data_IF_188696647474
#
_entry.id   IF_188696647474
#
_cell.length_a   1.000
_cell.length_b   1.000
_cell.length_c   1.000
_cell.angle_alpha   90.00
_cell.angle_beta   90.00
_cell.angle_gamma   90.00
#
_symmetry.space_group_name_H-M   'P 1'
#
loop_
_entity.id
_entity.type
_entity.pdbx_description
1 polymer ?
#
# COMPACT_ATOMS: atom_id res chain seq x y z
N UNK A 1 1.48 24.26 12.46
CA UNK A 1 0.42 23.88 11.75
C UNK A 1 -0.17 22.69 11.56
N UNK A 2 -1.36 22.13 12.44
CA UNK A 2 -1.85 20.86 12.28
C UNK A 2 -1.99 20.52 10.97
N UNK A 3 -1.55 19.98 10.06
CA UNK A 3 -1.56 19.58 8.85
C UNK A 3 -2.96 18.85 8.78
N UNK A 4 -3.94 19.22 8.43
CA UNK A 4 -5.24 18.96 7.99
C UNK A 4 -5.63 17.77 7.08
N UNK A 5 -4.95 16.36 7.97
CA UNK A 5 -5.05 15.05 8.46
C UNK A 5 -6.84 14.32 6.81
N UNK A 6 -7.82 14.74 7.53
CA UNK A 6 -8.81 15.02 6.75
C UNK A 6 -8.94 15.11 5.27
N UNK A 7 -8.02 16.23 4.92
CA UNK A 7 -8.20 16.75 3.23
C UNK A 7 -7.56 15.64 2.76
N UNK A 8 -6.22 14.97 2.68
CA UNK A 8 -5.90 13.85 1.69
C UNK A 8 -6.41 12.49 1.98
N UNK A 9 -7.73 12.39 3.14
CA UNK A 9 -7.92 11.26 2.92
C UNK A 9 -9.16 11.25 1.84
N UNK A 10 -9.73 12.50 1.65
CA UNK A 10 -10.79 12.74 1.11
C UNK A 10 -10.56 12.78 -0.32
N UNK A 11 -9.70 13.49 -0.52
CA UNK A 11 -9.12 13.54 -1.57
C UNK A 11 -8.86 12.42 -2.30
N UNK A 12 -7.87 11.51 -1.89
CA UNK A 12 -7.74 9.94 -2.14
C UNK A 12 -9.17 9.25 -2.59
N UNK A 13 -9.98 9.68 -1.48
CA UNK A 13 -11.38 8.72 -1.50
C UNK A 13 -12.34 9.16 -2.50
N UNK A 14 -12.40 10.55 -2.85
CA UNK A 14 -13.00 10.30 -4.58
C UNK A 14 -12.38 10.57 -5.34
N UNK A 15 -11.00 11.06 -5.42
CA UNK A 15 -10.23 11.29 -6.83
C UNK A 15 -9.85 10.16 -7.06
N UNK A 16 -9.51 8.44 -6.75
CA UNK A 16 -9.26 7.44 -6.99
C UNK A 16 -10.93 7.13 -7.37
N UNK A 17 -12.32 7.11 -6.82
CA UNK A 17 -13.65 6.46 -7.05
C UNK A 17 -13.45 7.37 -8.50
N UNK A 18 -13.43 9.26 -8.48
CA UNK A 18 -14.04 9.27 -9.88
C UNK A 18 -12.96 8.60 -11.02
N UNK A 19 -11.36 8.52 -10.69
CA UNK A 19 -10.56 8.42 -11.47
C UNK A 19 -11.21 7.24 -12.25
N UNK A 20 -11.61 6.06 -11.35
CA UNK A 20 -12.07 4.88 -11.61
C UNK A 20 -13.10 4.40 -12.77
N UNK A 21 -13.86 5.56 -12.36
CA UNK A 21 -15.65 5.44 -12.77
C UNK A 21 -14.89 6.39 -14.11
N UNK A 22 -14.45 7.47 -14.48
CA UNK A 22 -13.57 8.15 -15.69
C UNK A 22 -13.06 7.28 -16.27
N UNK A 23 -12.04 6.43 -15.96
CA UNK A 23 -11.00 5.29 -16.60
C UNK A 23 -10.14 6.63 -17.36
N UNK A 24 -10.03 7.64 -16.42
CA UNK A 24 -8.83 8.66 -16.62
C UNK A 24 -8.44 8.93 -14.91
N UNK A 25 -6.80 8.84 -14.49
CA UNK A 25 -6.51 9.52 -13.16
C UNK A 25 -7.06 10.82 -12.76
N UNK A 26 -7.89 11.34 -11.97
CA UNK A 26 -7.68 12.97 -11.77
C UNK A 26 -7.16 13.16 -10.56
N UNK A 27 -6.35 12.36 -9.92
CA UNK A 27 -5.30 12.32 -8.65
C UNK A 27 -3.41 11.54 -9.28
N UNK A 28 -2.79 12.16 -8.77
CA UNK A 28 -1.57 10.88 -8.54
C UNK A 28 -1.94 9.57 -7.70
N UNK A 29 -0.76 8.46 -8.44
CA UNK A 29 -1.18 7.16 -7.78
C UNK A 29 -0.63 7.45 -6.42
N UNK A 30 -1.33 6.74 -5.03
CA UNK A 30 -1.01 7.48 -3.67
C UNK A 30 0.32 6.60 -3.23
N UNK A 31 1.25 5.76 -4.46
CA UNK A 31 2.05 5.23 -4.10
C UNK A 31 2.70 4.55 -5.55
N UNK A 32 4.16 4.31 -5.44
CA UNK A 32 4.62 3.58 -6.83
C UNK A 32 5.81 2.85 -6.07
N UNK A 33 5.19 1.47 -6.23
CA UNK A 33 6.73 0.30 -6.42
C UNK A 33 7.59 0.35 -7.52
N UNK A 34 8.75 0.34 -7.04
CA UNK A 34 9.96 0.79 -7.69
C UNK A 34 10.67 -0.62 -7.28
N UNK A 35 10.70 -1.65 -8.52
CA UNK A 35 11.26 -2.30 -8.35
C UNK A 35 13.03 -2.13 -9.12
N UNK A 36 13.88 -2.18 -8.11
CA UNK A 36 15.28 -1.77 -8.20
C UNK A 36 15.70 -2.71 -8.77
N UNK A 37 15.38 -4.20 -9.00
CA UNK A 37 16.59 -5.14 -8.98
C UNK A 37 15.78 -6.33 -9.14
N UNK A 38 16.03 -7.21 -9.91
CA UNK A 38 15.18 -9.12 -9.72
C UNK A 38 16.12 -10.02 -9.18
N UNK A 39 17.24 -9.38 -9.06
CA UNK A 39 18.50 -10.34 -8.23
C UNK A 39 17.95 -10.77 -6.51
N UNK A 40 18.04 -11.65 -6.49
CA UNK A 40 17.76 -11.78 -4.77
C UNK A 40 18.39 -13.12 -4.33
N UNK A 41 19.09 -13.14 -3.18
CA UNK A 41 19.77 -14.43 -2.59
C UNK A 41 19.12 -14.69 -1.65
N UNK A 42 17.70 -14.93 -1.39
CA UNK A 42 16.52 -15.79 -1.35
C UNK A 42 15.90 -16.69 -2.22
N UNK A 43 15.56 -17.56 -1.55
CA UNK A 43 14.84 -18.80 -2.69
C UNK A 43 12.97 -18.81 -1.93
N UNK A 44 12.35 -17.83 -1.49
CA UNK A 44 11.27 -18.00 -0.70
C UNK A 44 10.23 -18.49 -1.32
N UNK A 45 9.28 -19.97 -0.61
CA UNK A 45 8.31 -20.89 -1.02
C UNK A 45 7.57 -20.09 -1.71
N UNK A 46 7.17 -18.80 -1.27
CA UNK A 46 6.03 -18.25 -1.89
C UNK A 46 6.48 -16.99 -3.45
N UNK A 47 7.67 -16.94 -3.36
CA UNK A 47 8.11 -15.64 -4.02
C UNK A 47 7.99 -16.14 -5.60
N UNK A 48 7.29 -15.38 -6.33
CA UNK A 48 7.22 -15.10 -7.79
C UNK A 48 8.82 -14.92 -8.65
N UNK A 49 9.10 -13.67 -7.70
CA UNK A 49 10.80 -13.28 -8.43
C UNK A 49 11.70 -14.09 -8.50
N UNK A 50 12.36 -14.84 -7.53
CA UNK A 50 13.07 -16.13 -7.16
C UNK A 50 13.47 -16.70 -8.34
N UNK A 51 14.07 -15.99 -8.95
CA UNK A 51 14.88 -16.90 -10.61
C UNK A 51 14.29 -16.53 -11.52
N UNK A 52 13.47 -15.58 -11.58
CA UNK A 52 12.45 -14.98 -12.70
C UNK A 52 13.65 -13.86 -12.88
N UNK A 53 14.53 -13.49 -14.05
CA UNK A 53 15.18 -12.54 -14.32
C UNK A 53 16.79 -12.66 -14.04
N UNK A 54 17.39 -13.40 -14.14
CA UNK A 54 18.95 -13.90 -14.26
C UNK A 54 19.07 -13.62 -15.64
N UNK A 55 19.83 -12.00 -16.17
CA UNK A 55 20.16 -11.51 -17.28
C UNK A 55 19.04 -10.82 -17.86
N UNK A 56 18.20 -10.36 -17.48
CA UNK A 56 17.56 -9.38 -17.26
C UNK A 56 17.82 -7.88 -16.81
N UNK A 57 17.77 -7.29 -18.42
CA UNK A 57 18.38 -5.45 -18.16
C UNK A 57 17.75 -5.05 -16.72
N UNK A 58 18.50 -4.66 -15.93
CA UNK A 58 18.72 -3.58 -15.00
C UNK A 58 19.03 -2.15 -14.82
N UNK A 59 18.47 -1.14 -14.74
CA UNK A 59 18.52 0.66 -15.27
C UNK A 59 19.76 0.65 -14.26
N UNK A 60 20.41 1.40 -15.01
CA UNK A 60 21.80 2.01 -14.21
C UNK A 60 21.02 2.99 -13.17
N UNK A 61 22.11 3.62 -12.25
CA UNK A 61 21.69 4.67 -11.66
C UNK A 61 21.22 6.07 -12.12
N UNK A 62 21.86 6.46 -13.93
CA UNK A 62 21.49 7.56 -13.87
C UNK A 62 19.32 7.66 -14.41
N UNK A 63 19.36 6.89 -14.79
CA UNK A 63 17.75 5.88 -15.03
C UNK A 63 17.06 5.65 -14.14
N UNK A 64 17.16 5.66 -12.79
CA UNK A 64 16.98 4.96 -11.79
C UNK A 64 16.06 6.46 -11.55
N UNK A 65 17.18 7.41 -11.16
CA UNK A 65 17.54 8.81 -10.40
C UNK A 65 16.62 9.83 -11.30
N UNK A 66 16.76 9.14 -12.66
CA UNK A 66 15.58 10.04 -14.22
C UNK A 66 14.13 9.53 -13.47
N UNK A 67 13.77 9.03 -13.32
CA UNK A 67 12.69 8.11 -12.92
C UNK A 67 12.12 8.63 -11.23
N UNK A 68 13.16 8.88 -10.26
CA UNK A 68 12.67 9.26 -9.38
C UNK A 68 12.34 10.44 -9.37
N UNK A 69 13.14 11.48 -10.32
CA UNK A 69 12.69 13.18 -10.33
C UNK A 69 11.02 12.68 -11.41
N UNK A 70 10.90 11.77 -12.30
CA UNK A 70 9.26 11.95 -12.57
C UNK A 70 8.18 11.19 -11.47
N UNK A 71 9.04 10.69 -11.04
CA UNK A 71 7.66 9.86 -9.88
C UNK A 71 7.81 11.08 -9.07
N UNK A 72 8.09 12.43 -8.31
CA UNK A 72 8.37 13.69 -7.49
C UNK A 72 7.41 14.37 -8.72
N UNK A 73 7.59 14.71 -9.78
CA UNK A 73 6.94 15.67 -10.68
C UNK A 73 5.44 15.56 -10.67
N UNK A 74 5.09 13.79 -10.49
CA UNK A 74 3.91 13.61 -11.08
C UNK A 74 3.07 13.62 -9.59
N UNK A 75 3.57 14.22 -8.78
CA UNK A 75 3.35 14.71 -7.31
C UNK A 75 2.86 13.36 -6.24
N UNK A 76 3.37 11.90 -6.66
CA UNK A 76 3.47 10.63 -5.78
C UNK A 76 4.30 11.01 -4.48
N UNK A 77 3.40 10.42 -3.57
CA UNK A 77 3.53 11.20 -2.38
C UNK A 77 3.92 10.01 -1.35
N UNK A 78 4.35 8.59 -1.80
CA UNK A 78 4.85 7.37 -1.88
C UNK A 78 5.69 6.63 -2.59
N UNK A 79 6.68 6.47 -2.22
CA UNK A 79 7.93 5.62 -3.16
C UNK A 79 8.07 4.48 -2.29
N UNK A 80 7.88 3.03 -2.61
CA UNK A 80 8.34 2.58 -2.52
C UNK A 80 9.31 1.59 -3.39
N UNK A 81 10.72 1.24 -2.89
CA UNK A 81 11.78 0.95 -3.06
C UNK A 81 11.91 -0.61 -3.03
N UNK A 82 11.74 -1.61 -3.74
CA UNK A 82 12.07 -2.83 -3.35
C UNK A 82 12.51 -3.56 -4.71
N UNK A 83 12.13 -5.08 -5.24
CA UNK A 83 12.60 -5.76 -6.17
C UNK A 83 13.08 -7.59 -5.62
N UNK A 84 13.76 -7.74 -6.21
CA UNK A 84 14.20 -9.19 -5.35
C UNK A 84 15.05 -8.87 -4.03
N UNK A 85 16.33 -8.32 -3.89
CA UNK A 85 16.90 -7.85 -3.02
C UNK A 85 17.57 -6.61 -3.15
N UNK A 86 16.77 -5.21 -3.16
CA UNK A 86 17.26 -4.30 -2.73
C UNK A 86 18.83 -4.48 -2.57
N UNK A 87 19.18 -4.47 -1.55
CA UNK A 87 21.04 -4.30 -0.98
C UNK A 87 22.01 -5.16 -2.14
N UNK A 88 21.36 -5.91 -2.67
CA UNK A 88 22.42 -6.47 -4.24
C UNK A 88 22.75 -5.94 -4.69
N UNK A 89 21.88 -4.39 -4.90
CA UNK A 89 22.59 -3.37 -5.93
C UNK A 89 23.65 -2.32 -5.50
N UNK A 90 24.80 -2.84 -5.88
CA UNK A 90 26.26 -1.95 -5.64
C UNK A 90 25.66 -0.21 -5.44
N UNK A 91 25.20 0.25 -5.71
CA UNK A 91 24.51 1.92 -5.93
C UNK A 91 23.68 1.85 -5.18
N UNK A 92 22.97 0.66 -4.40
CA UNK A 92 21.37 1.38 -2.96
C UNK A 92 22.00 2.12 -2.34
N UNK A 93 23.26 2.66 -2.13
CA UNK A 93 23.03 4.19 -1.25
C UNK A 93 22.60 5.53 -1.82
N UNK A 94 23.10 5.49 -3.21
CA UNK A 94 23.56 6.44 -3.78
C UNK A 94 21.78 6.57 -4.45
N UNK A 95 20.85 5.52 -4.98
CA UNK A 95 19.76 5.54 -5.29
C UNK A 95 18.52 6.40 -3.82
N UNK A 96 18.91 5.19 -2.63
CA UNK A 96 18.28 5.85 -1.44
C UNK A 96 18.27 7.11 -1.14
N UNK A 97 19.67 7.58 -1.02
CA UNK A 97 20.01 9.08 -1.13
C UNK A 97 19.15 9.86 -1.79
N UNK A 98 19.15 9.77 -2.99
CA UNK A 98 18.92 10.71 -3.86
C UNK A 98 17.16 10.43 -3.51
N UNK A 99 16.47 9.62 -3.14
CA UNK A 99 15.04 9.30 -2.98
C UNK A 99 14.82 10.35 -2.03
N UNK A 100 15.07 10.28 -1.36
CA UNK A 100 15.01 11.33 -0.23
C UNK A 100 14.87 12.30 0.17
N UNK A 101 16.19 12.73 -0.80
CA UNK A 101 16.65 14.41 -0.94
C UNK A 101 15.78 15.20 -2.21
N UNK A 102 14.69 14.03 -2.96
CA UNK A 102 14.13 14.59 -4.16
C UNK A 102 12.58 15.22 -3.53
N UNK A 103 12.48 15.29 -1.85
CA UNK A 103 11.34 15.52 -1.71
C UNK A 103 10.40 14.99 -1.59
N UNK A 104 10.46 13.87 -1.79
CA UNK A 104 9.40 12.78 -1.52
C UNK A 104 8.82 12.35 -0.05
N UNK A 105 7.67 12.95 0.04
CA UNK A 105 7.00 12.95 1.52
C UNK A 105 7.34 11.83 2.07
N UNK A 106 7.14 10.23 1.06
CA UNK A 106 7.55 9.15 2.22
C UNK A 106 8.65 8.41 0.93
N UNK A 107 9.34 8.04 1.63
CA UNK A 107 10.11 6.40 1.00
C UNK A 107 10.20 5.74 2.21
N UNK A 108 9.82 4.39 1.55
CA UNK A 108 10.11 3.11 2.29
C UNK A 108 10.87 1.97 1.03
N UNK A 109 11.94 1.39 2.03
CA UNK A 109 12.64 0.14 1.47
C UNK A 109 12.51 -1.08 1.83
N UNK A 110 11.63 -1.49 1.33
CA UNK A 110 11.49 -3.31 1.71
C UNK A 110 12.83 -4.13 1.08
N UNK A 111 13.04 -5.14 2.28
CA UNK A 111 14.03 -6.12 2.50
C UNK A 111 14.10 -7.04 3.04
N UNK A 112 14.60 -8.05 3.01
CA UNK A 112 15.02 -9.19 3.66
C UNK A 112 15.78 -9.43 4.54
N UNK A 113 15.94 -7.78 5.07
CA UNK A 113 16.75 -7.95 5.84
C UNK A 113 18.64 -8.66 6.24
N UNK A 114 18.69 -9.97 5.85
CA UNK A 114 19.86 -10.70 5.55
C UNK A 114 21.24 -9.36 5.52
N UNK A 115 21.05 -8.72 4.56
CA UNK A 115 21.72 -8.11 3.81
C UNK A 115 22.11 -6.56 4.85
N UNK A 116 21.53 -6.12 5.54
CA UNK A 116 21.87 -5.43 6.50
C UNK A 116 22.47 -5.50 7.72
N UNK A 117 23.79 -4.70 7.75
CA UNK A 117 24.71 -4.12 8.34
C UNK A 117 24.46 -3.09 9.04
N UNK A 118 25.41 -2.78 10.12
CA UNK A 118 25.73 -1.56 10.96
C UNK A 118 25.86 -0.18 10.15
N UNK A 119 26.90 -0.45 8.72
CA UNK A 119 27.28 0.71 7.74
C UNK A 119 26.06 1.08 6.78
N UNK A 120 24.85 0.20 6.23
CA UNK A 120 23.67 0.37 5.62
C UNK A 120 23.22 1.40 6.62
N UNK A 121 22.67 0.36 7.57
CA UNK A 121 21.66 0.87 8.48
C UNK A 121 21.88 2.25 8.56
N UNK A 122 23.40 2.36 9.64
CA UNK A 122 23.80 3.88 9.84
C UNK A 122 23.43 4.87 8.76
N UNK A 123 23.40 4.40 7.28
CA UNK A 123 23.34 5.50 6.09
C UNK A 123 21.93 5.53 5.76
N UNK A 124 21.45 4.86 5.96
CA UNK A 124 19.82 4.91 6.01
C UNK A 124 18.97 5.82 6.95
N UNK A 125 19.58 5.67 8.28
CA UNK A 125 19.29 6.67 9.52
C UNK A 125 19.52 8.19 8.81
N UNK A 126 21.00 8.09 8.94
CA UNK A 126 21.68 9.69 8.26
C UNK A 126 21.07 10.22 7.28
N UNK A 127 20.81 9.48 6.25
CA UNK A 127 19.82 9.96 4.90
C UNK A 127 18.69 10.29 5.27
N UNK A 128 18.04 10.36 6.41
CA UNK A 128 16.75 9.99 6.91
C UNK A 128 15.86 9.79 5.91
N UNK A 129 15.91 8.48 5.90
CA UNK A 129 14.56 7.75 5.70
C UNK A 129 13.61 7.46 6.19
N UNK A 130 12.38 7.44 5.72
CA UNK A 130 11.09 7.24 6.60
C UNK A 130 10.74 6.25 6.90
N UNK A 131 10.48 5.04 6.13
CA UNK A 131 10.52 3.51 6.77
C UNK A 131 11.62 2.26 6.15
N UNK A 132 11.72 1.81 6.62
CA UNK A 132 12.01 0.31 6.76
C UNK A 132 11.34 -1.05 7.00
N UNK A 133 10.73 -1.52 5.89
CA UNK A 133 10.36 -2.84 6.06
C UNK A 133 11.14 -3.89 6.16
N UNK A 134 11.14 -4.80 7.00
CA UNK A 134 11.75 -6.10 6.86
C UNK A 134 10.70 -7.15 7.24
N UNK A 135 11.17 -8.05 5.87
CA UNK A 135 9.92 -9.34 5.64
C UNK A 135 10.32 -10.62 6.51
N UNK A 136 9.02 -10.51 7.01
CA UNK A 136 9.04 -11.96 8.19
C UNK A 136 7.78 -12.58 7.99
N UNK A 137 7.44 -14.21 7.95
CA UNK A 137 6.98 -14.91 7.74
C UNK A 137 6.06 -15.54 8.81
N UNK A 138 6.94 -15.22 9.93
CA UNK A 138 6.73 -16.23 11.38
C UNK A 138 8.33 -16.39 12.16
N UNK A 139 7.70 -16.63 13.37
CA UNK A 139 9.06 -16.41 14.04
C UNK A 139 9.99 -17.38 13.63
N UNK A 140 11.15 -17.77 14.08
CA UNK A 140 12.60 -18.49 13.93
C UNK A 140 12.13 -19.60 12.65
N UNK A 141 11.97 -20.75 13.31
CA UNK A 141 12.02 -22.30 13.14
C UNK A 141 10.19 -21.72 12.13
N UNK A 142 9.37 -21.26 11.60
CA UNK A 142 8.52 -21.15 10.58
C UNK A 142 9.17 -19.94 9.54
N UNK A 143 9.91 -19.37 9.76
CA UNK A 143 10.21 -18.49 8.89
C UNK A 143 11.80 -18.61 7.92
N UNK A 144 12.25 -19.69 8.71
CA UNK A 144 13.11 -20.23 7.90
C UNK A 144 12.92 -21.07 7.19
N UNK A 145 12.12 -22.28 7.46
CA UNK A 145 11.30 -23.05 6.72
C UNK A 145 10.92 -22.54 5.55
N UNK A 146 10.09 -21.00 5.14
CA UNK A 146 9.64 -20.50 4.38
C UNK A 146 10.83 -20.11 3.60
N UNK A 147 11.74 -18.91 3.95
CA UNK A 147 12.38 -17.78 3.45
C UNK A 147 13.77 -18.41 3.48
N UNK A 148 14.57 -19.65 4.51
CA UNK A 148 15.43 -20.15 4.41
C UNK A 148 16.53 -20.15 5.52
N UNK A 149 17.12 -20.93 5.82
CA UNK A 149 17.77 -21.35 7.22
C UNK A 149 18.92 -19.86 7.66
N UNK A 150 18.58 -19.80 8.70
CA UNK A 150 19.12 -18.15 9.49
C UNK A 150 18.74 -17.08 8.90
N UNK A 151 17.52 -17.13 8.13
CA UNK A 151 17.59 -15.57 7.64
C UNK A 151 16.65 -14.85 9.10
N UNK A 152 15.93 -15.83 9.83
CA UNK A 152 15.30 -14.89 10.92
C UNK A 152 16.07 -14.39 11.75
N UNK A 153 17.01 -14.94 11.86
CA UNK A 153 18.58 -14.25 13.10
C UNK A 153 19.31 -13.19 12.69
N UNK A 154 19.32 -13.48 10.88
CA UNK A 154 19.82 -11.79 10.03
C UNK A 154 18.94 -11.28 10.33
N UNK A 155 17.81 -11.07 9.78
CA UNK A 155 17.06 -10.08 10.08
C UNK A 155 16.32 -9.72 11.34
N UNK A 156 16.23 -10.25 12.41
CA UNK A 156 16.67 -9.87 13.97
C UNK A 156 17.56 -8.85 14.20
N UNK A 157 18.97 -9.57 14.18
CA UNK A 157 19.69 -8.82 14.02
C UNK A 157 20.21 -7.10 13.58
N UNK A 158 19.59 -7.38 12.45
CA UNK A 158 19.18 -5.96 11.74
C UNK A 158 18.10 -5.14 12.31
N UNK A 159 17.38 -5.50 12.79
CA UNK A 159 16.13 -4.74 13.67
C UNK A 159 17.32 -4.31 14.89
N UNK A 160 17.80 -5.24 15.90
CA UNK A 160 18.68 -5.00 16.88
C UNK A 160 19.59 -3.86 16.81
N UNK A 161 20.28 -3.78 15.79
CA UNK A 161 21.17 -3.16 15.22
C UNK A 161 20.27 -1.58 14.59
N UNK A 162 19.38 -1.53 14.13
CA UNK A 162 18.44 -0.33 13.86
C UNK A 162 18.01 0.51 15.38
N UNK A 163 17.59 0.03 16.21
CA UNK A 163 17.44 0.51 17.30
C UNK A 163 18.22 0.95 18.30
N UNK A 164 19.42 0.23 18.28
CA UNK A 164 20.70 0.88 18.85
C UNK A 164 21.18 1.79 18.07
N UNK A 165 21.02 2.14 17.05
CA UNK A 165 21.90 3.20 16.34
C UNK A 165 20.85 4.16 16.17
N UNK A 166 19.47 3.91 16.08
CA UNK A 166 18.35 5.22 16.04
C UNK A 166 18.66 5.66 17.94
N UNK A 167 19.05 4.98 18.87
CA UNK A 167 19.05 5.43 20.13
C UNK A 167 20.40 6.28 20.34
N UNK A 168 21.68 5.98 19.71
CA UNK A 168 22.66 6.50 19.37
C UNK A 168 22.71 7.78 19.04
N UNK A 169 22.14 7.97 17.97
CA UNK A 169 22.07 9.18 17.02
C UNK A 169 21.21 10.20 17.11
N UNK A 170 20.25 9.74 18.16
CA UNK A 170 19.32 10.44 18.86
C UNK A 170 17.85 10.68 18.12
N UNK A 171 17.97 9.45 16.74
CA UNK A 171 17.06 9.59 15.58
C UNK A 171 15.49 8.65 15.55
N UNK A 172 14.31 9.40 15.21
CA UNK A 172 13.21 8.37 15.49
C UNK A 172 12.90 7.45 13.95
N UNK A 173 14.00 8.48 12.47
CA UNK A 173 13.46 8.03 11.21
C UNK A 173 14.97 6.80 11.59
N UNK A 174 14.66 5.61 10.00
CA UNK A 174 13.44 5.08 9.72
C UNK A 174 13.06 4.55 11.43
N UNK A 175 11.43 4.66 10.83
CA UNK A 175 10.72 3.62 11.09
C UNK A 175 10.74 2.61 11.03
N UNK A 176 10.20 1.35 11.86
CA UNK A 176 10.25 -0.37 11.49
C UNK A 176 8.95 -0.69 11.21
N UNK A 177 8.68 -1.77 10.21
CA UNK A 177 7.75 -2.36 10.09
C UNK A 177 8.34 -3.77 9.56
N UNK A 178 6.97 -4.75 9.67
CA UNK A 178 7.18 -6.23 9.32
C UNK A 178 6.19 -6.69 7.84
N UNK A 179 6.66 -7.05 6.96
CA UNK A 179 5.42 -7.10 5.81
C UNK A 179 5.74 -9.26 5.68
N UNK A 180 3.98 -9.56 6.27
CA UNK A 180 4.01 -10.98 6.71
C UNK A 180 3.23 -11.55 5.80
N UNK A 181 3.26 -12.38 5.32
CA UNK A 181 2.54 -13.41 3.96
C UNK A 181 1.76 -14.39 5.18
N UNK A 182 0.26 -14.24 4.91
CA UNK A 182 -0.56 -15.16 5.26
C UNK A 182 -0.76 -16.24 5.01
N UNK A 183 0.02 -17.60 5.24
CA UNK A 183 -0.24 -18.62 4.03
C UNK A 183 -0.27 -19.77 5.18
N UNK A 184 -0.71 -20.78 4.85
CA UNK A 184 -1.04 -22.11 5.69
C UNK A 184 -0.08 -22.66 6.85
N UNK A 185 1.02 -22.27 6.35
CA UNK A 185 2.40 -22.71 6.92
C UNK A 185 2.68 -21.95 8.33
N UNK A 186 2.21 -20.65 8.44
CA UNK A 186 2.57 -19.82 9.78
C UNK A 186 1.04 -19.17 10.50
N UNK A 187 0.20 -19.57 10.13
CA UNK A 187 -1.24 -19.10 10.65
C UNK A 187 -1.29 -18.45 12.29
N UNK A 188 -0.66 -19.72 12.81
CA UNK A 188 0.00 -19.88 14.31
C UNK A 188 0.72 -19.07 14.56
N UNK A 189 1.49 -18.00 13.98
CA UNK A 189 2.67 -17.09 13.90
C UNK A 189 2.13 -16.07 13.95
N UNK A 190 1.07 -15.39 13.50
CA UNK A 190 0.37 -14.42 13.10
C UNK A 190 0.07 -13.66 14.53
N UNK A 191 -0.18 -13.97 15.29
CA UNK A 191 -0.19 -13.29 16.53
C UNK A 191 0.87 -12.98 17.57
N UNK A 192 1.45 -14.49 17.95
CA UNK A 192 3.00 -14.31 18.27
C UNK A 192 4.02 -12.97 17.31
N UNK A 193 3.81 -12.48 16.53
CA UNK A 193 4.47 -12.12 15.34
C UNK A 193 4.22 -10.49 15.47
N UNK A 194 3.03 -10.39 16.32
CA UNK A 194 2.71 -8.72 17.10
C UNK A 194 3.46 -8.49 18.34
N UNK A 195 3.86 -9.57 19.11
CA UNK A 195 4.46 -9.66 20.40
C UNK A 195 6.10 -9.34 20.26
N UNK A 196 6.14 -10.47 18.92
CA UNK A 196 7.74 -9.90 18.52
C UNK A 196 8.18 -8.27 17.69
N UNK A 197 7.41 -8.47 17.03
CA UNK A 197 7.34 -6.55 16.67
C UNK A 197 7.10 -5.52 17.56
N UNK A 198 6.48 -5.98 18.80
CA UNK A 198 6.29 -4.69 19.80
C UNK A 198 7.96 -5.20 20.57
N UNK A 199 8.53 -5.63 20.81
CA UNK A 199 9.82 -6.21 21.59
C UNK A 199 10.50 -5.76 20.32
N UNK A 200 10.42 -5.32 19.67
CA UNK A 200 11.31 -5.38 18.08
C UNK A 200 11.02 -3.60 18.01
N UNK A 201 10.69 -2.81 18.63
CA UNK A 201 9.91 -1.27 18.22
C UNK A 201 9.44 -1.01 16.49
N UNK A 202 8.61 -2.17 16.61
CA UNK A 202 8.26 -1.91 15.06
C UNK A 202 7.10 -1.03 15.14
N UNK A 203 7.03 -0.16 14.31
CA UNK A 203 5.61 0.87 14.33
C UNK A 203 4.56 0.17 13.87
N UNK A 204 4.81 -0.65 12.41
CA UNK A 204 3.80 -1.35 12.02
C UNK A 204 4.10 -2.82 11.72
N UNK A 205 2.74 -3.87 11.29
CA UNK A 205 2.77 -5.09 10.61
C UNK A 205 1.67 -5.06 10.17
N UNK A 206 2.30 -5.64 8.62
CA UNK A 206 1.47 -5.55 7.21
C UNK A 206 1.26 -6.89 7.10
N UNK A 207 0.26 -7.84 7.21
CA UNK A 207 -0.52 -8.85 6.55
C UNK A 207 -1.40 -9.22 5.67
N UNK A 208 -0.67 -10.00 4.81
CA UNK A 208 -0.72 -9.81 3.33
C UNK A 208 -1.53 -11.39 3.17
N UNK A 209 -2.45 -11.65 2.17
CA UNK A 209 -2.69 -13.17 1.87
C UNK A 209 -1.48 -13.44 0.76
N UNK A 210 -0.86 -14.78 1.00
CA UNK A 210 0.00 -14.97 -0.05
C UNK A 210 -1.56 -15.89 -1.04
N UNK A 211 -0.23 -14.40 -2.57
CA UNK A 211 -1.32 -14.29 -3.79
C UNK A 211 -1.53 -15.65 -4.44
N UNK A 212 -2.44 -15.73 -5.06
CA UNK A 212 -3.16 -17.27 -5.83
C UNK A 212 -1.91 -16.77 -7.23
N UNK A 213 -1.89 -16.10 -7.79
CA UNK A 213 -0.59 -16.28 -8.51
C UNK A 213 0.58 -17.13 -8.11
N UNK A 214 0.80 -16.61 -7.05
CA UNK A 214 2.44 -16.86 -6.88
C UNK A 214 2.81 -18.44 -6.50
N UNK A 215 1.53 -18.66 -6.21
CA UNK A 215 1.60 -20.23 -5.63
C UNK A 215 1.17 -21.05 -6.52
N UNK A 216 1.63 -21.19 -8.11
CA UNK A 216 1.47 -21.77 -9.17
C UNK A 216 0.23 -22.61 -9.08
N UNK A 217 -0.96 -22.18 -8.65
CA UNK A 217 -1.43 -23.20 -8.55
C UNK A 217 -2.55 -23.37 -9.97
N UNK A 218 -3.04 -24.58 -10.72
CA UNK A 218 -3.74 -24.92 -11.36
C UNK A 218 -4.89 -25.34 -10.31
N UNK A 219 -6.05 -24.48 -10.85
CA UNK A 219 -7.29 -24.21 -9.76
C UNK A 219 -7.35 -25.62 -9.22
N UNK A 220 -6.64 -26.77 -9.53
CA UNK A 220 -7.36 -28.71 -9.52
C UNK A 220 -6.09 -29.03 -8.32
N UNK A 221 -5.20 -28.20 -8.12
CA UNK A 221 -4.10 -29.05 -7.05
C UNK A 221 -3.60 -27.80 -5.97
N UNK A 222 -4.04 -28.15 -4.77
CA UNK A 222 -3.68 -27.59 -4.02
C UNK A 222 -2.43 -27.35 -3.47
N UNK A 223 -2.17 -25.89 -3.05
CA UNK A 223 -0.76 -25.77 -3.54
C UNK A 223 -0.72 -25.55 -1.60
N UNK A 224 0.38 -26.17 -0.90
CA UNK A 224 1.18 -26.64 0.35
C UNK A 224 1.00 -25.36 1.09
N UNK A 225 0.60 -23.75 0.27
CA UNK A 225 1.48 -22.62 0.98
C UNK A 225 -0.70 -22.11 1.30
N UNK A 226 -1.80 -23.06 0.78
CA UNK A 226 -2.97 -22.07 0.64
C UNK A 226 -3.85 -23.16 1.92
N UNK A 227 -4.23 -21.88 2.60
CA UNK A 227 -5.12 -22.50 3.91
C UNK A 227 -6.33 -23.41 3.42
N UNK A 228 -6.75 -24.41 4.43
CA UNK A 228 -7.89 -25.21 3.67
C UNK A 228 -8.25 -25.85 5.60
N UNK A 229 -9.55 -26.92 5.11
CA UNK A 229 -9.93 -27.45 6.22
C UNK A 229 -10.31 -26.67 7.94
N UNK A 230 -8.78 -27.43 8.54
CA UNK A 230 -9.15 -26.94 10.40
C UNK A 230 -8.14 -25.78 10.37
N UNK A 231 -7.42 -25.66 9.35
CA UNK A 231 -6.15 -24.41 9.24
C UNK A 231 -6.63 -23.16 8.58
N UNK A 232 -7.99 -22.98 8.51
CA UNK A 232 -8.92 -21.99 7.74
C UNK A 232 -9.58 -21.60 8.89
N UNK A 233 -10.22 -22.54 9.65
CA UNK A 233 -11.10 -22.66 10.88
C UNK A 233 -10.21 -21.23 11.48
N UNK A 234 -8.32 -21.84 12.27
CA UNK A 234 -8.22 -21.27 13.10
C UNK A 234 -7.46 -20.06 12.54
N UNK A 235 -7.18 -19.43 11.13
CA UNK A 235 -6.97 -18.43 10.31
C UNK A 235 -8.20 -17.69 10.86
N UNK A 236 -9.52 -17.85 10.77
CA UNK A 236 -10.28 -17.33 11.07
C UNK A 236 -10.23 -16.62 12.44
N UNK A 237 -10.06 -17.77 13.31
CA UNK A 237 -9.88 -17.10 14.84
C UNK A 237 -9.27 -15.86 14.83
N UNK A 238 -7.66 -16.47 14.65
CA UNK A 238 -6.76 -15.26 14.24
C UNK A 238 -7.31 -14.26 14.02
N UNK A 239 -7.53 -13.81 12.76
CA UNK A 239 -8.15 -12.46 12.12
C UNK A 239 -9.26 -11.89 13.34
N UNK A 240 -10.18 -12.55 13.84
CA UNK A 240 -10.92 -12.27 14.51
C UNK A 240 -10.09 -11.38 15.84
N UNK A 241 -9.31 -12.28 16.38
CA UNK A 241 -8.62 -11.54 17.26
C UNK A 241 -7.47 -10.42 16.59
N UNK A 242 -7.06 -10.24 15.50
CA UNK A 242 -6.02 -8.97 14.61
C UNK A 242 -6.81 -8.07 14.96
N UNK A 243 -8.37 -7.95 14.21
CA UNK A 243 -9.42 -6.93 13.64
C UNK A 243 -9.66 -6.22 15.34
N UNK A 244 -9.95 -7.12 16.54
CA UNK A 244 -10.33 -6.82 17.83
C UNK A 244 -8.80 -5.55 18.42
N UNK A 245 -7.74 -6.51 18.02
CA UNK A 245 -6.51 -5.51 18.80
C UNK A 245 -6.31 -4.30 17.30
N UNK A 246 -6.82 -4.38 16.24
CA UNK A 246 -6.59 -3.22 15.23
C UNK A 246 -7.82 -1.74 15.63
N UNK A 247 -9.02 -2.75 16.49
CA UNK A 247 -9.72 -1.29 17.00
C UNK A 247 -9.41 -0.82 18.57
N UNK A 248 -8.06 -1.61 19.19
CA UNK A 248 -7.83 -1.29 20.51
C UNK A 248 -6.40 -1.78 20.88
N UNK A 249 -5.58 -1.00 19.55
CA UNK A 249 -4.35 -1.16 19.62
C UNK A 249 -3.58 -1.30 21.12
N UNK A 250 -3.69 -1.12 22.06
CA UNK A 250 -2.97 -0.93 23.40
C UNK A 250 -1.60 -0.40 23.09
N UNK A 251 -0.14 -1.15 23.43
CA UNK A 251 1.30 -0.53 23.24
C UNK A 251 1.19 -1.76 21.58
N UNK A 252 0.33 -2.02 20.96
CA UNK A 252 0.70 -3.53 20.34
C UNK A 252 1.20 -2.52 18.99
N UNK A 253 2.25 -2.91 18.02
CA UNK A 253 2.28 -2.19 16.65
C UNK A 253 1.17 -1.73 15.90
N UNK A 254 1.20 -0.65 14.95
CA UNK A 254 -0.63 -0.57 14.18
C UNK A 254 -0.47 -1.91 12.64
N UNK A 255 -1.60 -2.41 13.39
CA UNK A 255 -2.21 -3.08 11.67
C UNK A 255 -2.20 -3.00 11.12
N UNK A 256 -1.46 -2.66 9.98
CA UNK A 256 -1.38 -1.51 8.87
C UNK A 256 -2.61 -1.70 7.93
N UNK A 257 -2.63 -3.89 7.37
CA UNK A 257 -3.53 -4.42 6.47
C UNK A 257 -5.19 -3.70 6.92
N UNK A 258 -5.56 -3.12 5.93
CA UNK A 258 -7.32 -2.97 6.33
C UNK A 258 -7.94 -4.05 6.72
N UNK A 259 -8.82 -3.61 7.61
CA UNK A 259 -9.99 -4.24 8.78
C UNK A 259 -10.90 -5.10 7.42
N UNK A 260 -11.10 -4.66 6.35
CA UNK A 260 -11.68 -4.66 5.29
C UNK A 260 -10.94 -6.13 4.52
N UNK A 261 -9.75 -6.35 4.57
CA UNK A 261 -8.79 -7.09 3.79
C UNK A 261 -8.64 -8.46 4.63
N UNK A 262 -8.57 -8.15 6.10
CA UNK A 262 -8.71 -9.01 6.67
C UNK A 262 -9.62 -10.18 7.14
N UNK A 263 -11.15 -9.19 7.30
CA UNK A 263 -12.09 -9.97 7.20
C UNK A 263 -12.61 -10.62 6.14
N UNK A 264 -12.09 -10.48 4.98
CA UNK A 264 -11.96 -10.83 3.57
C UNK A 264 -11.10 -12.55 3.04
N UNK A 265 -10.11 -12.54 4.51
CA UNK A 265 -9.32 -13.82 3.98
C UNK A 265 -10.09 -14.88 3.66
N UNK A 266 -10.77 -14.83 5.00
CA UNK A 266 -10.89 -16.48 4.87
C UNK A 266 -12.05 -17.09 3.46
N UNK A 267 -12.65 -16.13 2.63
CA UNK A 267 -13.68 -15.73 1.70
C UNK A 267 -12.61 -15.88 0.56
N UNK A 268 -11.72 -15.57 0.78
CA UNK A 268 -10.29 -15.25 -0.12
C UNK A 268 -9.88 -17.22 -0.69
N UNK A 269 -9.69 -17.00 0.73
CA UNK A 269 -8.93 -19.03 0.88
C UNK A 269 -10.07 -19.72 0.72
N UNK A 270 -10.89 -19.40 0.85
CA UNK A 270 -12.56 -20.69 0.05
C UNK A 270 -12.50 -20.69 -1.36
N UNK A 271 -12.32 -19.80 -2.08
CA UNK A 271 -12.31 -19.14 -3.42
C UNK A 271 -13.91 -18.90 -3.62
N UNK A 272 -14.25 -18.20 -2.85
CA UNK A 272 -15.58 -17.19 -2.79
C UNK A 272 -15.98 -15.74 -2.74
N UNK A 273 -14.24 -15.25 -2.73
CA UNK A 273 -14.31 -13.61 -2.92
C UNK A 273 -14.81 -13.43 -4.64
N UNK A 274 -16.12 -12.84 -4.11
CA UNK A 274 -16.74 -12.11 -5.16
C UNK A 274 -16.06 -10.80 -5.52
N UNK A 275 -15.71 -11.12 -7.55
CA UNK A 275 -15.10 -9.60 -7.54
C UNK A 275 -15.69 -8.28 -7.64
N UNK A 276 -17.32 -8.41 -7.13
CA UNK A 276 -17.87 -6.96 -7.13
C UNK A 276 -17.77 -6.87 -5.66
N UNK A 277 -17.34 -7.46 -4.73
CA UNK A 277 -17.47 -6.61 -3.65
C UNK A 277 -16.29 -5.85 -3.31
N UNK A 278 -15.69 -5.50 -3.72
CA UNK A 278 -14.32 -4.97 -4.06
C UNK A 278 -14.13 -4.61 -5.14
N UNK A 279 -14.07 -3.24 -5.48
CA UNK A 279 -13.24 -2.41 -6.58
C UNK A 279 -11.88 -3.01 -7.12
N UNK A 280 -11.01 -3.35 -8.48
CA UNK A 280 -10.26 -3.27 -8.52
C UNK A 280 -9.53 -1.92 -9.06
N UNK A 281 -8.83 -1.29 -8.22
CA UNK A 281 -8.16 0.09 -8.60
C UNK A 281 -6.68 -0.16 -8.83
N UNK A 282 -6.58 -1.05 -10.12
CA UNK A 282 -5.22 -0.63 -10.57
C UNK A 282 -4.73 -0.08 -11.48
N UNK A 283 -3.84 0.66 -11.95
CA UNK A 283 -3.37 1.51 -12.74
C UNK A 283 -4.66 2.94 -12.28
N UNK A 284 -4.94 2.73 -10.83
CA UNK A 284 -5.46 3.99 -10.07
C UNK A 284 -4.67 4.50 -9.11
N UNK A 285 -4.90 3.51 -7.83
CA UNK A 285 -4.32 3.68 -6.54
C UNK A 285 -2.46 4.13 -6.46
N UNK A 286 -2.25 2.50 -7.30
CA UNK A 286 -0.88 2.64 -7.89
C UNK A 286 0.10 2.35 -9.02
N UNK A 287 1.12 2.43 -9.07
CA UNK A 287 2.06 2.43 -10.54
C UNK A 287 3.32 1.59 -9.92
N UNK A 288 3.88 0.52 -10.76
CA UNK A 288 4.66 -0.41 -10.77
C UNK A 288 5.59 -0.14 -11.35
N UNK A 289 6.74 0.23 -11.28
CA UNK A 289 7.88 0.11 -12.08
C UNK A 289 8.92 -0.54 -11.59
N UNK A 290 9.09 -1.73 -13.01
CA UNK A 290 9.88 -3.11 -12.91
C UNK A 290 11.77 -2.66 -13.02
N UNK A 291 12.51 -3.57 -12.44
CA UNK A 291 13.58 -3.39 -12.68
C UNK A 291 14.37 -2.81 -14.17
N UNK A 292 13.88 -3.16 -14.95
CA UNK A 292 14.00 -2.83 -16.08
C UNK A 292 13.48 -1.47 -16.71
N UNK A 293 12.20 -0.69 -16.03
CA UNK A 293 12.05 0.35 -16.18
C UNK A 293 10.18 0.25 -16.66
N UNK A 294 9.93 -1.14 -17.34
CA UNK A 294 8.35 -1.21 -17.95
C UNK A 294 7.89 -0.56 -16.42
N UNK A 295 6.32 -0.03 -17.09
CA UNK A 295 5.20 0.30 -16.75
C UNK A 295 4.24 -0.75 -16.35
N UNK A 296 4.10 -1.45 -15.14
CA UNK A 296 3.83 -2.79 -15.24
C UNK A 296 2.63 -2.95 -14.48
N UNK A 297 1.18 -3.93 -14.78
CA UNK A 297 0.08 -4.38 -13.45
C UNK A 297 -0.31 -5.38 -14.15
N UNK A 298 -0.30 -6.46 -13.32
CA UNK A 298 -1.14 -7.64 -13.25
C UNK A 298 -2.69 -8.14 -14.53
N UNK A 299 -2.44 -6.83 -15.03
CA UNK A 299 -3.53 -6.72 -16.23
C UNK A 299 -2.68 -6.15 -17.56
N UNK A 300 -1.42 -5.94 -17.58
CA UNK A 300 -0.44 -5.87 -18.94
C UNK A 300 0.31 -4.88 -18.69
N UNK A 301 1.82 -4.49 -19.40
CA UNK A 301 2.53 -3.55 -19.56
C UNK A 301 1.99 -2.47 -20.29
N UNK A 302 1.85 -1.10 -19.77
CA UNK A 302 1.45 0.33 -20.39
C UNK A 302 2.09 1.27 -20.41
N UNK A 303 3.42 1.17 -20.25
CA UNK A 303 4.89 1.96 -20.43
C UNK A 303 6.01 1.55 -20.14
N UNK A 304 6.90 2.44 -21.12
CA UNK A 304 8.58 2.09 -20.89
C UNK A 304 9.11 3.41 -20.06
N UNK A 305 8.88 3.48 -18.70
CA UNK A 305 9.34 4.87 -18.11
C UNK A 305 11.02 5.81 -18.36
N UNK A 306 11.88 4.87 -19.30
CA UNK A 306 13.50 4.88 -19.67
C UNK A 306 12.87 5.65 -21.27
N UNK A 307 11.49 5.91 -21.65
CA UNK A 307 11.63 6.26 -23.01
C UNK A 307 10.45 7.38 -23.11
N UNK A 308 9.48 7.06 -22.16
CA UNK A 308 8.01 7.86 -21.44
C UNK A 308 8.31 8.66 -20.74
N UNK A 309 8.02 9.73 -21.09
CA UNK A 309 7.43 10.80 -19.56
C UNK A 309 6.59 9.51 -18.56
N UNK A 310 6.60 9.78 -17.36
CA UNK A 310 5.50 8.89 -16.14
C UNK A 310 4.24 9.71 -16.59
N UNK A 311 4.42 11.43 -16.44
CA UNK A 311 2.89 11.48 -16.65
C UNK A 311 1.82 11.42 -17.79
N UNK A 312 2.90 10.85 -18.71
CA UNK A 312 2.58 10.62 -20.24
C UNK A 312 1.76 9.54 -20.25
N UNK A 313 2.80 8.75 -19.91
CA UNK A 313 2.33 6.96 -19.51
C UNK A 313 0.95 7.05 -18.36
N UNK A 314 0.75 7.51 -17.25
CA UNK A 314 -0.01 7.72 -16.63
C UNK A 314 -1.50 7.65 -17.39
N UNK A 315 -1.76 8.76 -18.34
CA UNK A 315 -2.52 9.28 -18.90
C UNK A 315 -2.73 8.74 -20.47
N UNK A 316 -1.81 8.05 -20.69
CA UNK A 316 -1.98 6.99 -22.14
C UNK A 316 -2.96 5.96 -22.40
N UNK A 317 -3.32 5.85 -23.69
CA UNK A 317 -4.23 4.65 -24.01
C UNK A 317 -4.03 3.64 -23.52
N UNK A 318 -2.46 3.24 -23.61
CA UNK A 318 -2.63 2.33 -22.94
C UNK A 318 -2.56 1.52 -21.40
N UNK A 319 -2.46 2.84 -20.77
CA UNK A 319 -3.08 2.67 -19.01
C UNK A 319 -4.70 2.84 -18.79
N UNK A 320 -5.17 3.78 -19.90
CA UNK A 320 -6.90 3.81 -20.30
C UNK A 320 -7.50 2.11 -20.11
N UNK A 321 -6.48 1.31 -21.06
CA UNK A 321 -7.13 -0.12 -21.43
C UNK A 321 -6.96 -0.95 -20.03
N UNK A 322 -5.59 -0.30 -19.39
CA UNK A 322 -5.20 -1.34 -18.29
C UNK A 322 -6.84 -1.02 -17.35
N UNK A 323 -6.97 0.21 -17.07
CA UNK A 323 -8.14 0.71 -15.99
C UNK A 323 -9.65 0.27 -16.54
N UNK A 324 -10.02 -0.09 -17.86
CA UNK A 324 -10.89 -0.77 -18.01
C UNK A 324 -11.39 -2.49 -18.03
N UNK A 325 -9.88 -2.89 -18.03
CA UNK A 325 -9.55 -4.18 -17.50
C UNK A 325 -9.87 -4.40 -15.90
N UNK A 326 -9.49 -3.66 -15.65
CA UNK A 326 -9.43 -3.41 -14.13
C UNK A 326 -10.91 -3.47 -13.45
N UNK A 327 -11.83 -2.42 -14.17
CA UNK A 327 -12.63 -2.63 -13.57
C UNK A 327 -13.79 -3.75 -13.90
N UNK A 328 -13.55 -4.80 -14.95
CA UNK A 328 -13.93 -6.21 -15.20
C UNK A 328 -13.31 -6.94 -14.89
N UNK A 329 -12.16 -6.48 -14.27
CA UNK A 329 -11.34 -8.02 -13.45
C UNK A 329 -12.29 -8.55 -12.96
N UNK A 330 -11.91 -9.80 -12.87
CA UNK A 330 -13.07 -10.98 -12.21
C UNK A 330 -12.13 -12.26 -11.68
N UNK A 331 -10.88 -11.62 -11.63
CA UNK A 331 -9.50 -12.47 -11.09
C UNK A 331 -9.86 -12.52 -9.55
N UNK A 332 -9.02 -14.16 -8.90
CA UNK A 332 -9.50 -14.44 -7.46
C UNK A 332 -8.31 -13.64 -7.13
N UNK A 333 -8.21 -12.13 -6.14
CA UNK A 333 -7.17 -11.20 -5.87
C UNK A 333 -7.75 -10.80 -4.54
N UNK A 334 -6.85 -10.74 -3.53
CA UNK A 334 -6.87 -9.44 -2.34
C UNK A 334 -5.39 -9.06 -2.06
N UNK A 335 -5.58 -8.04 -2.13
CA UNK A 335 -4.18 -7.18 -2.29
C UNK A 335 -5.08 -5.45 -2.24
N UNK A 336 -4.15 -5.68 -0.92
CA UNK A 336 -4.62 -4.13 -0.23
C UNK A 336 -4.37 -2.75 -1.10
N UNK A 337 -3.09 -2.86 -1.55
CA UNK A 337 -2.26 -1.58 -2.19
C UNK A 337 -3.89 -1.50 -3.15
N UNK A 338 -4.67 -2.46 -3.72
CA UNK A 338 -5.35 -1.86 -5.26
C UNK A 338 -6.94 -2.39 -4.62
N UNK A 339 -7.20 -2.50 -3.68
CA UNK A 339 -8.31 -2.69 -2.91
C UNK A 339 -9.32 -1.61 -2.53
N UNK A 340 -10.42 -1.36 -2.70
CA UNK A 340 -11.01 0.52 -2.25
C UNK A 340 -12.54 0.01 -1.79
N UNK A 341 -13.02 1.29 -0.50
CA UNK A 341 -14.07 0.65 0.16
C UNK A 341 -15.51 0.25 -0.70
N UNK A 342 -16.26 -0.70 -0.61
CA UNK A 342 -17.41 -0.96 -1.57
C UNK A 342 -18.05 0.07 -1.55
N UNK A 343 -18.85 1.07 -0.29
CA UNK A 343 -19.22 1.96 -0.74
C UNK A 343 -18.28 3.39 0.03
N UNK A 344 -18.19 4.39 -1.01
CA UNK A 344 -17.32 5.69 -0.76
C UNK A 344 -18.00 6.52 0.29
N UNK A 345 -19.23 6.79 -0.04
CA UNK A 345 -20.29 7.57 0.79
C UNK A 345 -20.22 7.30 2.45
N UNK A 346 -20.44 5.62 2.38
CA UNK A 346 -20.55 5.13 3.88
C UNK A 346 -19.14 5.05 4.53
N UNK A 347 -17.92 5.05 4.01
CA UNK A 347 -16.17 5.16 3.94
C UNK A 347 -16.49 6.61 4.70
N UNK A 348 -16.46 8.16 3.77
CA UNK A 348 -16.43 9.27 4.05
C UNK A 348 -17.46 9.72 5.54
N UNK A 349 -18.52 8.82 5.97
CA UNK A 349 -19.44 9.37 7.14
C UNK A 349 -18.68 8.23 8.40
N UNK A 350 -18.17 7.51 7.87
CA UNK A 350 -17.12 6.99 8.80
C UNK A 350 -15.88 7.17 9.83
N UNK A 351 -15.30 8.04 8.82
CA UNK A 351 -14.34 8.89 8.92
C UNK A 351 -14.97 9.99 9.86
N UNK A 352 -15.63 10.92 9.26
CA UNK A 352 -16.29 11.63 10.05
C UNK A 352 -16.65 11.47 11.62
N UNK A 353 -17.31 10.54 11.67
CA UNK A 353 -18.08 9.48 12.64
C UNK A 353 -16.84 9.61 13.93
N UNK A 354 -15.55 9.11 13.45
CA UNK A 354 -14.50 8.51 14.00
C UNK A 354 -13.86 9.60 14.46
N UNK A 355 -13.86 10.67 13.62
CA UNK A 355 -13.34 12.09 14.46
C UNK A 355 -13.71 12.57 15.94
N UNK A 356 -12.75 13.08 16.29
CA UNK A 356 -12.72 13.72 17.91
C UNK A 356 -14.21 14.80 17.80
N UNK A 357 -15.04 15.34 18.53
CA UNK A 357 -15.90 15.95 18.81
C UNK A 357 -15.67 17.28 17.98
N UNK A 358 -14.17 17.51 18.70
CA UNK A 358 -13.66 19.05 18.22
C UNK A 358 -12.95 19.19 16.80
N UNK A 359 -12.91 17.69 15.98
CA UNK A 359 -11.96 17.82 14.93
C UNK A 359 -13.48 17.58 14.03
N UNK A 360 -14.64 17.43 13.92
CA UNK A 360 -15.64 17.17 13.22
C UNK A 360 -15.80 18.33 12.18
N UNK A 361 -16.10 19.40 12.69
CA UNK A 361 -16.00 20.19 12.07
C UNK A 361 -14.85 20.44 10.53
N UNK A 362 -13.80 20.44 10.96
CA UNK A 362 -12.66 20.17 10.09
C UNK A 362 -12.59 19.12 9.38
N UNK A 363 -13.25 18.42 10.00
CA UNK A 363 -13.27 17.07 8.53
C UNK A 363 -14.58 17.33 7.73
N UNK A 364 -15.67 17.81 8.14
CA UNK A 364 -17.01 17.69 7.17
C UNK A 364 -16.28 18.88 6.40
N UNK A 365 -15.68 20.33 6.78
CA UNK A 365 -14.96 21.48 6.02
C UNK A 365 -14.00 20.50 4.65
N UNK A 366 -13.39 19.77 5.44
CA UNK A 366 -12.33 18.94 4.61
C UNK A 366 -12.62 18.18 3.73
N UNK A 367 -13.90 16.96 3.85
CA UNK A 367 -15.02 16.61 2.88
C UNK A 367 -15.68 17.24 1.75
N UNK A 368 -16.26 18.38 1.90
CA UNK A 368 -16.21 19.53 1.16
C UNK A 368 -15.33 19.86 -0.18
N UNK A 369 -14.40 20.84 0.61
CA UNK A 369 -13.18 21.15 -0.20
C UNK A 369 -12.88 19.85 -1.07
N UNK A 370 -12.38 18.71 -0.64
CA UNK A 370 -12.16 17.43 -1.21
C UNK A 370 -13.36 17.04 -2.99
N UNK A 371 -14.47 17.47 -2.58
CA UNK A 371 -15.43 17.33 -3.86
C UNK A 371 -15.43 18.47 -4.47
N UNK A 372 -14.97 18.74 -4.24
CA UNK A 372 -14.98 20.52 -5.04
C UNK A 372 -14.31 20.12 -6.08
N UNK A 373 -12.68 19.87 -5.16
CA UNK A 373 -11.24 19.79 -6.19
C UNK A 373 -11.46 18.79 -6.96
N UNK A 374 -12.34 17.73 -6.79
CA UNK A 374 -12.51 16.45 -7.31
C UNK A 374 -13.30 16.86 -8.75
N UNK A 375 -14.67 17.51 -8.60
CA UNK A 375 -15.06 18.27 -9.26
C UNK A 375 -14.89 19.50 -10.65
N UNK A 376 -13.79 20.07 -9.76
CA UNK A 376 -12.80 20.56 -10.93
C UNK A 376 -11.72 19.97 -11.89
N UNK A 377 -11.23 19.20 -10.97
CA UNK A 377 -10.24 18.17 -12.21
C UNK A 377 -10.80 17.42 -12.81
N UNK A 378 -12.60 16.28 -12.64
CA UNK A 378 -13.00 16.11 -13.79
C UNK A 378 -13.56 16.85 -15.08
N UNK A 379 -13.72 18.40 -14.47
CA UNK A 379 -14.32 19.40 -15.62
C UNK A 379 -13.11 19.78 -16.49
N UNK A 380 -11.76 19.90 -15.88
CA UNK A 380 -10.81 20.23 -16.90
C UNK A 380 -9.85 18.71 -17.32
N UNK A 381 -10.54 17.70 -17.02
CA UNK A 381 -9.35 16.36 -17.44
C UNK A 381 -9.58 16.69 -19.15
N UNK A 382 -9.16 16.45 -20.17
CA UNK A 382 -9.22 15.75 -21.19
C UNK A 382 -9.96 14.05 -21.50
N UNK A 383 -11.01 14.25 -21.48
CA UNK A 383 -11.95 13.26 -21.47
C UNK A 383 -12.63 13.58 -22.40
N UNK A 384 -12.95 12.53 -23.59
CA UNK A 384 -14.32 12.28 -24.07
C UNK A 384 -15.47 12.73 -23.58
N UNK A 385 -16.42 13.49 -24.42
CA UNK A 385 -17.40 13.79 -23.78
C UNK A 385 -18.54 12.88 -22.94
N UNK A 386 -18.24 11.42 -23.73
CA UNK A 386 -18.97 10.72 -22.57
C UNK A 386 -18.88 10.60 -21.59
N UNK A 387 -17.46 9.89 -21.16
CA UNK A 387 -16.86 9.96 -20.05
C UNK A 387 -17.24 10.79 -19.23
N UNK A 388 -16.69 12.23 -19.39
CA UNK A 388 -16.89 13.27 -18.43
C UNK A 388 -18.79 13.35 -18.05
N UNK A 389 -19.63 12.94 -18.50
CA UNK A 389 -20.93 12.85 -18.18
C UNK A 389 -20.90 11.74 -17.13
N UNK A 390 -20.83 10.40 -17.45
CA UNK A 390 -20.59 9.39 -16.47
C UNK A 390 -19.60 9.53 -15.41
N UNK A 391 -18.74 10.33 -15.47
CA UNK A 391 -18.07 10.76 -14.19
C UNK A 391 -18.27 11.70 -13.13
N UNK A 392 -19.20 12.80 -13.88
CA UNK A 392 -20.01 13.84 -13.18
C UNK A 392 -21.27 13.10 -12.81
N UNK A 393 -22.28 12.09 -13.35
CA UNK A 393 -22.86 11.52 -12.50
C UNK A 393 -22.75 10.64 -11.57
N UNK A 394 -22.37 10.26 -11.74
CA UNK A 394 -21.21 9.32 -10.85
C UNK A 394 -20.93 9.76 -9.25
N UNK A 395 -20.25 11.24 -9.48
CA UNK A 395 -19.64 11.85 -8.40
C UNK A 395 -21.35 12.63 -7.54
N UNK A 396 -22.30 12.96 -8.69
CA UNK A 396 -23.22 13.59 -8.44
C UNK A 396 -23.91 12.84 -7.54
N UNK A 397 -24.09 11.36 -8.00
CA UNK A 397 -24.45 10.36 -6.71
C UNK A 397 -24.15 9.88 -5.99
N UNK A 398 -22.83 9.93 -5.13
CA UNK A 398 -21.73 9.94 -4.72
C UNK A 398 -21.97 11.65 -3.54
N UNK A 399 -21.95 12.09 -4.51
CA UNK A 399 -22.54 13.49 -3.44
C UNK A 399 -24.22 13.33 -2.84
N UNK A 400 -24.87 13.25 -3.26
CA UNK A 400 -26.54 12.57 -2.81
C UNK A 400 -26.61 11.58 -1.65
N UNK A 401 -25.63 10.64 -1.54
CA UNK A 401 -25.41 9.92 -0.79
C UNK A 401 -24.55 9.98 0.22
N UNK A 402 -24.08 11.14 0.49
CA UNK A 402 -23.05 11.99 1.40
C UNK A 402 -24.35 12.67 2.15
N UNK A 403 -24.72 13.55 1.28
CA UNK A 403 -26.22 14.37 1.67
C UNK A 403 -27.31 13.71 2.33
N UNK A 404 -27.00 12.52 1.74
CA UNK A 404 -29.00 11.69 2.65
C UNK A 404 -28.27 11.35 4.17
N UNK A 405 -27.07 11.11 4.55
CA UNK A 405 -26.42 10.32 5.20
C UNK A 405 -26.49 11.71 6.44
N UNK A 406 -26.84 13.00 5.98
CA UNK A 406 -27.13 14.08 7.16
C UNK A 406 -25.74 14.48 7.54
N UNK A 407 -24.62 14.38 7.06
CA UNK A 407 -23.17 14.43 7.64
C UNK A 407 -23.09 15.99 7.36
N UNK A 408 -23.41 16.13 6.23
CA UNK A 408 -23.69 17.64 5.21
C UNK A 408 -24.31 18.44 5.72
N UNK A 409 -25.29 18.22 6.04
CA UNK A 409 -25.94 19.17 7.37
C UNK A 409 -25.44 19.84 8.53
N UNK A 410 -24.63 18.75 9.05
CA UNK A 410 -24.48 18.80 10.60
C UNK A 410 -23.88 20.05 10.50
N UNK A 411 -22.75 20.62 10.02
CA UNK A 411 -21.88 21.65 9.71
C UNK A 411 -22.25 22.86 9.69
N UNK A 412 -24.09 23.13 9.56
CA UNK A 412 -24.26 24.76 9.72
C UNK A 412 -25.21 25.16 11.22
N UNK A 413 -25.00 24.33 12.17
CA UNK A 413 -25.67 24.64 13.52
C UNK A 413 -25.15 26.25 14.28
N UNK A 414 -26.10 26.40 14.21
CA UNK A 414 -25.62 28.27 14.63
C UNK A 414 -25.06 28.09 15.89
N UNK A 415 -23.54 28.63 16.25
CA UNK A 415 -22.95 29.27 17.14
C UNK A 415 -24.13 30.02 18.09
N UNK A 416 -25.06 29.18 19.23
CA UNK A 416 -25.73 29.90 20.16
C UNK A 416 -24.59 31.01 20.91
N UNK A 417 -25.13 32.10 20.30
CA UNK A 417 -23.98 33.29 21.55
C UNK A 417 -24.76 33.59 22.36
N UNK A 418 -24.55 33.05 23.47
CA UNK A 418 -25.14 33.19 24.31
C UNK A 418 -24.76 34.52 25.19
N UNK A 419 -26.37 35.16 24.92
CA UNK A 419 -26.31 36.41 25.54
C UNK A 419 -26.33 36.60 27.34
N UNK A 420 -25.50 36.98 27.33
CA UNK A 420 -25.28 36.97 28.97
C UNK A 420 -26.40 37.79 29.33
N UNK A 421 -27.38 37.92 30.21
CA UNK A 421 -28.38 38.51 31.47
C UNK A 421 -28.10 38.29 32.92
#
# INVERSE_FOLDING_TARGET
MKTDRYAGVFEGLFGFYAGREAGIPVIPPEHVYFSLTNRCNLKCKMCSVAGSGRGAYEMELEEVCAIIRQVKALGVRHLILSGGEVLLRRDFKEIVGFAVSSGIEMVDVITNGTLLNEESISFLTEAGLNHLTISLDGLRRVNDNIRGEGVFDKAEAAMDILNRVKQERQKEKPTLGINFTVMDRNIEDMLPMLDFACGKNCNIVVFQPVLFDNVKMNVKQKSPLWPCGERLKLLEGNLKKLLDLKRNPGQSPMIYTSGQVLSSMPAYFRGRLSAGRFGCYEGIKRMVITAGGQVWSCLGIYGDARKDDLADIWISAAARRVREKAKRCRRHCLQDCVYFPASVAEEAVRVIAGAPQEEKTLAIASLKKALERVDTALAEAPAGFIQRIRSRSALGSLKAQIRASGVLSAGNAPQNSGAHR
#
